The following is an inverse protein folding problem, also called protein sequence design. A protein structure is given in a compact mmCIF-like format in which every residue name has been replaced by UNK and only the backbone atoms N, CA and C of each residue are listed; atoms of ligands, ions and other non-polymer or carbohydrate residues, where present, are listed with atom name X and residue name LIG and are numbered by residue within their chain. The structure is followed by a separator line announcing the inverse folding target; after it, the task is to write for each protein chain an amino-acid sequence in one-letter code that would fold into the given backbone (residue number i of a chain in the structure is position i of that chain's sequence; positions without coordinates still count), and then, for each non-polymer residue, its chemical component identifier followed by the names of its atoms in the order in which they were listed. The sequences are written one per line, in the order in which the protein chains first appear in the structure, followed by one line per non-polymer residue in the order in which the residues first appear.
data_IF_008699630041
#
_entry.id   IF_008699630041
#
_cell.length_a   1.000
_cell.length_b   1.000
_cell.length_c   1.000
_cell.angle_alpha   90.00
_cell.angle_beta   90.00
_cell.angle_gamma   90.00
#
_symmetry.space_group_name_H-M   'P 1'
#
loop_
_entity.id
_entity.type
_entity.pdbx_description
1 polymer ?
#
# COMPACT_ATOMS: atom_id res chain seq x y z
N UNK A 1 -17.29 -16.75 5.75
CA UNK A 1 -16.43 -16.73 4.20
C UNK A 1 -15.94 -15.25 4.59
N UNK A 2 -14.95 -14.95 4.28
CA UNK A 2 -13.76 -13.57 3.96
C UNK A 2 -15.08 -12.76 3.42
N UNK A 3 -15.57 -11.25 3.50
CA UNK A 3 -16.45 -10.06 2.77
C UNK A 3 -15.29 -9.13 1.82
N UNK A 4 -15.32 -9.45 1.10
CA UNK A 4 -14.55 -8.84 -0.09
C UNK A 4 -15.09 -7.44 -0.63
N UNK A 5 -13.81 -6.40 -0.41
CA UNK A 5 -14.58 -5.07 -1.02
C UNK A 5 -14.09 -5.25 -2.80
N UNK A 6 -15.39 -4.95 -3.55
CA UNK A 6 -15.18 -5.15 -4.94
C UNK A 6 -16.03 -4.03 -5.54
N UNK A 7 -15.54 -3.49 -7.22
CA UNK A 7 -15.41 -2.55 -7.19
C UNK A 7 -16.85 -3.42 -8.95
N UNK A 8 -17.69 -2.25 -9.38
CA UNK A 8 -18.75 -2.64 -10.18
C UNK A 8 -18.47 -1.73 -11.27
N UNK A 9 -18.16 -2.41 -12.30
CA UNK A 9 -17.61 -1.44 -13.51
C UNK A 9 -18.65 -0.75 -14.20
N UNK A 10 -19.30 0.52 -15.25
CA UNK A 10 -20.04 1.02 -15.61
C UNK A 10 -20.02 -0.06 -16.83
N UNK A 11 -21.16 0.11 -17.78
CA UNK A 11 -21.61 -0.97 -19.07
C UNK A 11 -19.93 -0.40 -19.95
N UNK A 12 -19.21 0.77 -19.59
CA UNK A 12 -18.14 0.64 -20.78
C UNK A 12 -16.68 0.17 -20.09
N UNK A 13 -17.17 -0.63 -19.40
CA UNK A 13 -16.32 -1.83 -18.73
C UNK A 13 -14.98 -0.85 -18.36
N UNK A 14 -15.10 -0.15 -18.26
CA UNK A 14 -14.30 1.01 -17.70
C UNK A 14 -14.12 1.42 -15.99
N UNK A 15 -15.36 2.39 -16.28
CA UNK A 15 -15.17 3.30 -15.17
C UNK A 15 -15.92 2.52 -14.04
N UNK A 16 -15.73 2.89 -12.64
CA UNK A 16 -16.52 2.29 -11.47
C UNK A 16 -17.57 2.91 -11.00
N UNK A 17 -18.97 2.33 -11.14
CA UNK A 17 -20.09 2.28 -11.32
C UNK A 17 -20.51 2.40 -9.55
N UNK A 18 -19.85 1.04 -9.22
CA UNK A 18 -20.61 0.93 -7.83
C UNK A 18 -19.00 0.08 -6.98
N UNK A 19 -19.50 0.26 -5.57
CA UNK A 19 -18.37 -0.38 -4.76
C UNK A 19 -19.45 -1.41 -3.89
N UNK A 20 -19.02 -2.86 -3.72
CA UNK A 20 -19.95 -3.81 -2.59
C UNK A 20 -19.26 -4.68 -1.62
N UNK A 21 -19.25 -5.07 -0.80
CA UNK A 21 -18.87 -6.02 0.32
C UNK A 21 -19.77 -6.80 -0.14
N UNK A 22 -18.94 -7.98 -0.64
CA UNK A 22 -19.63 -9.37 -1.09
C UNK A 22 -18.83 -11.00 -1.19
N UNK A 23 -18.84 -11.79 -0.96
CA UNK A 23 -18.00 -12.98 -0.74
C UNK A 23 -17.29 -13.30 -2.08
N UNK A 24 -16.00 -14.21 -2.09
CA UNK A 24 -15.84 -14.15 -3.29
C UNK A 24 -16.58 -14.81 -4.29
N UNK A 25 -17.56 -15.72 -3.81
CA UNK A 25 -17.99 -16.47 -4.97
C UNK A 25 -19.54 -15.93 -5.31
N UNK A 26 -20.09 -14.72 -4.78
CA UNK A 26 -20.48 -13.79 -5.30
C UNK A 26 -20.24 -12.43 -5.78
N UNK A 27 -19.23 -11.97 -5.95
CA UNK A 27 -18.20 -10.76 -6.51
C UNK A 27 -17.65 -11.63 -8.12
N UNK A 28 -17.81 -13.11 -7.75
CA UNK A 28 -17.17 -13.77 -9.42
C UNK A 28 -18.61 -14.00 -10.20
N UNK A 29 -19.39 -14.31 -9.68
CA UNK A 29 -20.79 -14.33 -10.37
C UNK A 29 -21.28 -13.33 -11.09
N UNK A 30 -20.99 -12.09 -10.61
CA UNK A 30 -21.46 -10.62 -10.94
C UNK A 30 -20.35 -9.79 -11.89
N UNK A 31 -19.14 -10.45 -11.91
CA UNK A 31 -17.42 -9.90 -12.91
C UNK A 31 -17.26 -8.99 -12.08
N UNK A 32 -17.25 -8.84 -10.59
CA UNK A 32 -16.82 -7.28 -9.61
C UNK A 32 -15.16 -7.93 -9.58
N UNK A 33 -14.73 -6.59 -9.73
CA UNK A 33 -13.25 -6.04 -9.46
C UNK A 33 -12.61 -6.49 -8.28
N UNK A 34 -12.06 -7.25 -7.64
CA UNK A 34 -11.55 -7.28 -6.50
C UNK A 34 -10.58 -6.12 -6.11
N UNK A 35 -10.80 -5.21 -5.01
CA UNK A 35 -10.39 -3.96 -4.83
C UNK A 35 -8.93 -4.10 -3.93
N UNK A 36 -8.91 -5.28 -2.86
CA UNK A 36 -8.11 -5.64 -2.09
C UNK A 36 -8.24 -3.93 -1.29
N UNK A 37 -7.17 -3.77 -0.52
CA UNK A 37 -6.52 -2.64 0.26
C UNK A 37 -6.21 -1.35 -0.85
N UNK A 38 -6.59 -1.49 -2.36
CA UNK A 38 -6.72 -0.09 -3.12
C UNK A 38 -7.68 0.56 -2.59
N UNK A 39 -7.20 2.04 -2.23
CA UNK A 39 -8.73 3.32 -2.01
C UNK A 39 -9.28 3.52 -3.14
N UNK A 40 -10.17 2.32 -3.75
CA UNK A 40 -11.13 2.51 -5.25
C UNK A 40 -12.60 3.06 -4.61
N UNK A 41 -12.35 4.32 -5.44
CA UNK A 41 -13.74 5.09 -5.12
C UNK A 41 -14.77 4.87 -6.56
N UNK A 42 -15.89 5.33 -6.64
CA UNK A 42 -17.26 5.66 -7.55
C UNK A 42 -16.43 6.72 -8.59
N UNK A 43 -16.21 6.37 -10.03
CA UNK A 43 -15.95 7.09 -10.93
C UNK A 43 -14.32 7.11 -11.07
N UNK A 44 -13.28 6.30 -10.43
CA UNK A 44 -12.06 5.68 -10.52
C UNK A 44 -12.31 5.15 -11.80
N UNK A 45 -11.10 4.79 -12.67
CA UNK A 45 -10.91 3.95 -13.92
C UNK A 45 -10.18 2.36 -13.92
N UNK A 46 -10.59 1.60 -14.32
CA UNK A 46 -9.90 0.14 -14.01
C UNK A 46 -9.51 0.13 -15.87
N UNK A 47 -8.41 -0.30 -16.08
CA UNK A 47 -7.50 -0.88 -17.27
C UNK A 47 -6.27 -1.46 -17.27
N UNK A 48 -6.06 -2.30 -17.35
CA UNK A 48 -4.46 -3.05 -17.56
C UNK A 48 -4.54 -4.24 -16.25
N UNK A 49 -5.47 -4.49 -15.19
CA UNK A 49 -5.49 -5.08 -14.58
C UNK A 49 -5.66 -3.83 -12.91
N UNK A 50 -5.34 -2.52 -13.67
CA UNK A 50 -4.79 -1.48 -12.58
C UNK A 50 -6.18 -0.48 -12.27
N UNK A 51 -6.51 0.30 -11.26
CA UNK A 51 -7.15 1.45 -10.66
C UNK A 51 -6.43 2.48 -10.63
N UNK A 52 -6.69 3.22 -11.49
CA UNK A 52 -6.84 4.90 -11.68
C UNK A 52 -7.87 5.88 -10.96
N UNK A 53 -6.94 6.82 -10.70
CA UNK A 53 -7.93 8.16 -10.09
C UNK A 53 -7.40 9.23 -10.99
N UNK A 54 -7.92 10.46 -11.61
CA UNK A 54 -7.63 11.48 -12.44
C UNK A 54 -6.34 10.64 -13.37
N UNK A 55 -6.07 9.59 -14.04
CA UNK A 55 -5.09 9.29 -14.71
C UNK A 55 -3.69 8.48 -13.80
N UNK A 56 -3.85 8.56 -12.39
CA UNK A 56 -3.04 8.30 -11.69
C UNK A 56 -3.08 6.75 -10.89
N UNK A 57 -2.22 5.92 -10.94
CA UNK A 57 -2.48 4.28 -10.66
C UNK A 57 -2.62 4.42 -9.07
N UNK A 58 -4.04 4.39 -8.62
CA UNK A 58 -4.03 4.03 -7.41
C UNK A 58 -2.91 2.46 -6.78
N UNK A 59 -2.63 3.25 -5.64
CA UNK A 59 -1.23 2.14 -4.84
C UNK A 59 -2.07 1.09 -3.57
N UNK A 60 -2.05 0.33 -3.72
CA UNK A 60 -2.75 -0.72 -2.12
C UNK A 60 -2.02 0.44 -1.04
N UNK A 61 -3.19 0.51 0.20
CA UNK A 61 -2.75 1.14 1.31
C UNK A 61 -1.71 0.05 1.87
N UNK A 62 -0.62 0.60 2.66
CA UNK A 62 0.39 -0.30 3.75
C UNK A 62 -0.87 -0.46 4.64
N UNK A 63 -0.90 -1.91 5.08
CA UNK A 63 -1.53 -2.34 6.61
C UNK A 63 -0.68 -1.27 7.80
N UNK A 64 -1.27 -1.22 8.73
CA UNK A 64 -0.44 -0.96 9.84
C UNK A 64 0.69 -1.65 9.94
N UNK A 65 0.33 -2.71 10.10
CA UNK A 65 1.79 -3.85 10.75
C UNK A 65 3.21 -3.04 9.36
N UNK A 66 3.12 -3.04 8.30
CA UNK A 66 4.06 -2.68 7.14
C UNK A 66 4.25 -1.62 7.50
N UNK A 67 3.63 -0.46 7.76
CA UNK A 67 3.93 0.78 8.39
C UNK A 67 4.84 0.86 9.73
N UNK A 68 4.54 0.26 10.89
CA UNK A 68 5.36 -0.21 12.00
C UNK A 68 6.58 -0.75 11.74
N UNK A 69 6.64 -1.77 10.27
CA UNK A 69 7.72 -2.74 10.05
C UNK A 69 8.59 -1.48 9.36
N UNK A 70 8.39 -0.57 8.43
CA UNK A 70 9.01 0.23 7.65
C UNK A 70 9.42 1.49 8.93
N UNK A 71 8.83 1.90 9.61
CA UNK A 71 9.68 2.58 11.14
C UNK A 71 10.53 1.76 11.78
N UNK A 72 10.34 1.04 12.05
CA UNK A 72 11.48 0.01 12.90
C UNK A 72 12.66 -0.36 12.08
N UNK A 73 12.79 -0.80 10.30
CA UNK A 73 13.44 -0.72 9.74
C UNK A 73 14.56 0.27 9.62
N UNK A 74 14.05 2.10 9.97
CA UNK A 74 14.26 3.16 9.59
C UNK A 74 15.39 3.74 11.03
N UNK A 75 14.66 3.10 12.15
CA UNK A 75 15.12 3.39 13.63
C UNK A 75 16.20 2.23 14.13
N UNK A 76 16.45 1.58 13.41
CA UNK A 76 17.37 0.39 13.42
C UNK A 76 19.07 1.34 12.49
N UNK A 77 18.29 1.51 11.22
CA UNK A 77 18.97 2.32 10.66
C UNK A 77 19.94 3.59 10.99
N UNK A 78 18.36 4.53 11.58
CA UNK A 78 19.84 5.85 12.48
C UNK A 78 19.97 5.29 13.60
N UNK A 79 20.21 4.10 14.03
CA UNK A 79 20.91 3.47 15.44
C UNK A 79 21.81 3.54 14.85
N UNK A 80 22.19 2.61 13.76
CA UNK A 80 23.79 2.05 13.45
C UNK A 80 24.50 3.31 12.71
N UNK A 81 23.67 4.19 12.04
CA UNK A 81 24.66 5.87 11.89
C UNK A 81 24.91 6.50 13.34
N UNK A 82 24.02 6.62 14.43
CA UNK A 82 24.42 6.50 15.32
C UNK A 82 25.79 6.05 16.23
N UNK A 83 26.04 4.87 16.13
CA UNK A 83 26.96 3.67 16.35
C UNK A 83 28.46 4.35 16.07
N UNK A 84 28.13 4.39 14.58
CA UNK A 84 29.78 4.72 13.54
C UNK A 84 29.78 6.05 13.82
N UNK A 85 28.82 7.37 14.24
CA UNK A 85 29.59 8.18 14.19
C UNK A 85 30.12 8.62 16.01
N UNK A 86 29.60 8.16 16.79
CA UNK A 86 30.37 7.51 18.31
C UNK A 86 31.85 7.09 17.98
N UNK A 87 31.73 5.37 17.09
CA UNK A 87 32.66 5.19 17.28
C UNK A 87 34.11 5.97 16.48
N UNK A 88 33.62 6.72 15.77
CA UNK A 88 34.43 7.78 14.80
C UNK A 88 34.82 8.68 16.03
N UNK A 89 34.20 9.36 16.56
CA UNK A 89 34.37 9.97 17.93
C UNK A 89 35.70 9.51 18.56
N UNK A 90 35.12 8.44 19.53
CA UNK A 90 36.23 7.55 20.25
C UNK A 90 37.12 7.98 19.68
N UNK A 91 37.76 6.92 18.51
CA UNK A 91 38.80 7.22 17.86
C UNK A 91 39.63 8.30 17.42
N UNK A 92 39.01 9.27 16.92
CA UNK A 92 39.93 10.58 17.33
C UNK A 92 39.83 10.70 18.08
N UNK A 93 39.44 10.89 19.53
CA UNK A 93 39.95 11.41 20.74
C UNK A 93 40.61 10.74 21.41
N UNK A 94 40.95 9.34 21.11
CA UNK A 94 42.22 8.31 21.33
C UNK A 94 43.63 8.51 20.66
N UNK A 95 43.65 8.99 19.39
CA UNK A 95 44.72 9.71 18.72
C UNK A 95 45.22 10.96 18.92
N UNK A 96 45.05 11.89 20.16
CA UNK A 96 44.96 13.52 20.41
C UNK A 96 46.03 12.90 22.27
N UNK A 97 45.96 12.07 22.18
CA UNK A 97 46.61 11.57 23.64
C UNK A 97 47.88 10.80 23.35
#
# INVERSE_FOLDING_TARGET
MENLRCAILAQDGITVENIIIADQSFAYSIGAIMCGNVPVGIGDTYQDGYFYRDGVKLIAEKTEIEKLQKMVDTLILDNLNMQAQIDTLITSNLQEV
#
